data_IF_429772281851
#
_entry.id   IF_429772281851
#
_cell.length_a   1.000
_cell.length_b   1.000
_cell.length_c   1.000
_cell.angle_alpha   90.00
_cell.angle_beta   90.00
_cell.angle_gamma   90.00
#
_symmetry.space_group_name_H-M   'P 1'
#
loop_
_entity.id
_entity.type
_entity.pdbx_description
1 polymer ?
#
# COMPACT_ATOMS: atom_id res chain seq x y z
N UNK A 1 -4.38 12.06 -7.75
CA UNK A 1 -4.04 11.20 -6.44
C UNK A 1 -5.60 9.66 -6.40
N UNK A 2 -4.96 8.50 -7.09
CA UNK A 2 -5.17 6.99 -7.01
C UNK A 2 -4.88 6.19 -5.18
N UNK A 3 -5.41 5.50 -5.12
CA UNK A 3 -5.35 4.74 -3.99
C UNK A 3 -5.11 2.97 -4.31
N UNK A 4 -4.28 2.23 -4.26
CA UNK A 4 -4.28 0.85 -4.74
C UNK A 4 -3.69 0.23 -3.75
N UNK A 5 -4.66 -0.90 -3.29
CA UNK A 5 -4.36 -2.02 -2.41
C UNK A 5 -3.52 -3.16 -2.72
N UNK A 6 -2.17 -3.41 -2.07
CA UNK A 6 -1.54 -4.60 -2.60
C UNK A 6 -0.87 -5.64 -1.21
N UNK A 7 -0.47 -6.47 -1.36
CA UNK A 7 0.43 -7.24 -0.49
C UNK A 7 1.42 -7.10 -0.52
N UNK A 8 2.22 -6.87 0.74
CA UNK A 8 3.42 -6.43 0.78
C UNK A 8 4.59 -7.50 0.60
N UNK A 9 5.14 -7.54 -0.71
CA UNK A 9 5.98 -8.96 -1.07
C UNK A 9 7.68 -9.32 -0.56
N UNK A 10 7.57 -8.65 0.66
CA UNK A 10 8.85 -8.77 1.11
C UNK A 10 8.98 -10.42 2.45
N UNK A 11 8.32 -10.23 3.36
CA UNK A 11 8.62 -11.39 4.16
C UNK A 11 7.77 -12.32 4.93
N UNK A 12 6.50 -12.39 3.77
CA UNK A 12 5.67 -13.31 4.06
C UNK A 12 4.61 -12.89 4.66
N UNK A 13 4.26 -11.92 5.69
CA UNK A 13 3.82 -11.71 6.50
C UNK A 13 2.38 -11.23 6.32
N UNK A 14 2.46 -11.72 4.82
CA UNK A 14 0.92 -10.73 4.06
C UNK A 14 0.32 -9.66 4.44
N UNK A 15 0.93 -8.65 4.86
CA UNK A 15 0.98 -6.91 4.96
C UNK A 15 0.38 -6.50 3.76
N UNK A 16 -1.19 -5.90 4.20
CA UNK A 16 -1.75 -5.28 3.08
C UNK A 16 -1.05 -3.42 3.18
N UNK A 17 -0.67 -3.33 1.70
CA UNK A 17 -0.29 -1.85 1.18
C UNK A 17 -1.13 -1.08 1.01
N UNK A 18 -1.38 0.23 1.11
CA UNK A 18 -2.21 1.29 0.30
C UNK A 18 -1.22 2.10 0.05
N UNK A 19 -1.26 1.82 -2.01
CA UNK A 19 0.21 2.78 -2.36
C UNK A 19 -1.09 4.08 -2.71
N UNK A 20 -0.43 5.09 -2.68
CA UNK A 20 -0.71 6.15 -3.35
C UNK A 20 -0.41 6.80 -4.63
N UNK A 21 -0.98 6.58 -5.73
CA UNK A 21 -0.42 6.73 -6.98
C UNK A 21 -0.99 8.20 -7.54
N UNK A 22 0.12 9.07 -8.11
CA UNK A 22 0.24 10.78 -8.46
C UNK A 22 0.79 10.31 -10.17
N UNK A 23 -0.02 11.17 -10.69
CA UNK A 23 1.01 11.23 -12.20
C UNK A 23 1.64 9.51 -12.93
N UNK A 24 1.01 8.29 -12.76
CA UNK A 24 1.40 7.18 -12.96
C UNK A 24 2.28 6.68 -12.03
N UNK A 25 2.88 7.62 -11.59
CA UNK A 25 4.22 7.26 -10.33
C UNK A 25 3.93 7.09 -8.47
N UNK A 26 4.32 6.08 -7.96
CA UNK A 26 4.07 5.48 -6.36
C UNK A 26 4.49 6.98 -5.19
N UNK A 27 4.36 7.33 -5.10
CA UNK A 27 4.36 8.79 -3.95
C UNK A 27 4.41 8.48 -2.55
N UNK A 28 3.64 7.49 -2.08
CA UNK A 28 3.88 6.93 -0.93
C UNK A 28 3.02 5.78 -0.72
N UNK A 29 3.79 4.60 0.38
CA UNK A 29 3.38 3.63 1.55
C UNK A 29 2.58 3.15 2.28
N UNK A 30 1.05 3.61 2.88
CA UNK A 30 0.61 3.77 3.90
C UNK A 30 0.17 1.98 4.13
N UNK A 31 -0.01 1.53 5.22
CA UNK A 31 -0.53 0.54 6.17
C UNK A 31 -2.34 0.59 5.64
N UNK A 32 -2.47 -0.25 4.69
CA UNK A 32 -3.82 -0.57 4.51
C UNK A 32 -4.93 -1.03 5.78
N UNK A 33 -4.41 -1.96 6.86
CA UNK A 33 -4.84 -1.91 7.46
C UNK A 33 -4.49 -1.94 9.01
N UNK A 34 -5.23 -1.05 9.43
CA UNK A 34 -4.78 -0.54 11.13
C UNK A 34 -6.39 -0.72 11.71
N UNK A 35 -6.84 -1.84 12.53
CA UNK A 35 -7.93 -1.27 13.40
C UNK A 35 -6.99 -1.78 14.88
N UNK A 36 -6.75 -0.93 15.80
CA UNK A 36 -7.16 -0.67 17.04
C UNK A 36 -7.41 0.40 17.39
#
# INVERSE_FOLDING_TARGET
MKKVTTVCPYCAAGCKLRLLVEDGRIVRAEAAMGKK
#
